data_IF_787115951456
#
_entry.id   IF_787115951456
#
_cell.length_a   1.000
_cell.length_b   1.000
_cell.length_c   1.000
_cell.angle_alpha   90.00
_cell.angle_beta   90.00
_cell.angle_gamma   90.00
#
_symmetry.space_group_name_H-M   'P 1'
#
loop_
_entity.id
_entity.type
_entity.pdbx_description
1 polymer ?
#
# COMPACT_ATOMS: atom_id res chain seq x y z
N UNK A 1 -8.60 20.13 5.94
CA UNK A 1 -8.51 18.83 5.62
C UNK A 1 -7.27 18.43 5.48
N UNK A 2 -6.17 17.14 6.06
CA UNK A 2 -5.26 16.71 6.30
C UNK A 2 -5.47 16.09 5.28
N UNK A 3 -5.02 16.04 3.75
CA UNK A 3 -4.72 15.64 2.47
C UNK A 3 -3.07 14.82 2.93
N UNK A 4 -2.85 13.49 2.40
CA UNK A 4 -1.59 13.47 2.20
C UNK A 4 -1.08 13.65 1.03
N UNK A 5 -0.44 14.95 0.52
CA UNK A 5 -0.25 15.40 -0.64
C UNK A 5 0.26 16.98 -0.73
N UNK A 6 0.86 17.27 -1.69
CA UNK A 6 0.81 18.88 -1.88
C UNK A 6 -0.43 19.11 -1.97
N UNK A 7 -1.42 19.90 -1.08
CA UNK A 7 -2.49 20.17 -1.26
C UNK A 7 -2.84 21.31 -2.20
N UNK A 8 -1.58 21.99 -2.88
CA UNK A 8 -1.35 23.36 -3.66
C UNK A 8 -0.03 22.66 -4.68
N UNK A 9 -0.13 22.90 -5.77
CA UNK A 9 1.29 23.31 -6.88
C UNK A 9 1.34 24.52 -7.47
N UNK A 10 1.72 25.29 -6.42
CA UNK A 10 1.77 26.72 -6.88
C UNK A 10 3.01 26.79 -7.91
N UNK A 11 2.96 27.79 -8.66
CA UNK A 11 4.33 27.74 -9.91
C UNK A 11 5.16 28.33 -9.22
N UNK A 12 6.44 27.08 -9.20
CA UNK A 12 7.78 27.03 -8.51
C UNK A 12 8.68 28.54 -8.93
N UNK A 13 8.78 29.69 -7.87
CA UNK A 13 9.28 31.28 -8.19
C UNK A 13 10.70 30.83 -8.13
N UNK A 14 11.27 29.56 -7.81
CA UNK A 14 12.99 29.64 -7.88
C UNK A 14 13.23 29.61 -9.56
N UNK A 15 12.93 29.42 -10.33
CA UNK A 15 12.93 29.49 -11.72
C UNK A 15 12.23 30.73 -12.60
N UNK A 16 11.45 31.13 -12.22
CA UNK A 16 9.96 32.73 -12.84
C UNK A 16 9.90 32.03 -13.98
N UNK A 17 9.43 30.78 -13.34
CA UNK A 17 8.33 29.35 -14.56
C UNK A 17 7.13 30.46 -15.01
N UNK A 18 7.05 30.60 -16.27
CA UNK A 18 5.44 31.01 -16.49
C UNK A 18 4.49 30.89 -15.63
N UNK A 19 3.39 31.39 -15.68
CA UNK A 19 1.85 31.25 -14.38
C UNK A 19 1.18 29.99 -15.81
N UNK A 20 0.66 28.98 -15.05
CA UNK A 20 -0.43 28.01 -15.45
C UNK A 20 -1.76 28.65 -15.43
N UNK A 21 -2.98 28.87 -16.20
CA UNK A 21 -4.09 29.00 -16.23
C UNK A 21 -4.88 27.57 -16.01
N UNK A 22 -5.96 27.04 -15.46
CA UNK A 22 -6.69 25.83 -15.97
C UNK A 22 -7.74 26.11 -16.54
N UNK A 23 -7.70 25.71 -17.82
CA UNK A 23 -8.85 25.93 -18.97
C UNK A 23 -10.00 25.19 -18.00
N UNK A 24 -9.75 24.14 -17.00
CA UNK A 24 -11.12 23.24 -16.65
C UNK A 24 -11.07 21.91 -17.48
N UNK A 25 -12.21 21.04 -17.50
CA UNK A 25 -12.31 20.14 -18.29
C UNK A 25 -13.79 19.59 -17.80
N UNK A 26 -14.44 18.66 -18.52
CA UNK A 26 -16.10 18.17 -18.35
C UNK A 26 -15.69 17.66 -17.00
N UNK A 27 -14.91 17.02 -16.64
CA UNK A 27 -15.14 16.36 -14.91
C UNK A 27 -15.39 17.55 -13.95
N UNK A 28 -14.83 18.46 -13.86
CA UNK A 28 -14.98 19.96 -13.25
C UNK A 28 -16.22 19.93 -12.84
N UNK A 29 -17.19 19.40 -14.08
CA UNK A 29 -18.60 19.91 -14.20
C UNK A 29 -19.26 18.76 -13.16
N UNK A 30 -18.56 17.83 -12.56
CA UNK A 30 -19.13 16.37 -12.31
C UNK A 30 -19.80 16.32 -10.53
N UNK A 31 -19.24 17.23 -10.00
CA UNK A 31 -19.98 18.22 -8.37
C UNK A 31 -21.30 18.14 -8.78
N UNK A 32 -21.47 19.27 -10.04
CA UNK A 32 -22.93 19.83 -9.77
C UNK A 32 -23.42 18.81 -10.52
N UNK A 33 -23.14 18.03 -11.74
CA UNK A 33 -24.19 16.67 -12.62
C UNK A 33 -24.56 15.64 -11.30
N UNK A 34 -23.13 14.98 -10.71
CA UNK A 34 -23.44 13.75 -9.89
C UNK A 34 -23.36 13.91 -8.63
N UNK A 35 -23.13 14.77 -8.10
CA UNK A 35 -22.62 15.36 -6.74
C UNK A 35 -21.51 14.52 -6.55
N UNK A 36 -20.82 15.48 -4.71
CA UNK A 36 -19.81 15.24 -4.81
C UNK A 36 -19.53 13.18 -4.06
N UNK A 37 -18.35 12.65 -4.72
CA UNK A 37 -18.44 11.02 -4.40
C UNK A 37 -18.11 11.25 -2.72
N UNK A 38 -18.40 9.83 -2.42
CA UNK A 38 -18.48 10.05 -0.64
C UNK A 38 -17.11 9.45 -0.17
N UNK A 39 -16.49 10.15 0.71
CA UNK A 39 -15.21 9.55 0.60
C UNK A 39 -14.78 8.17 1.18
N UNK A 40 -13.70 8.42 0.57
CA UNK A 40 -13.31 6.42 0.22
C UNK A 40 -13.10 6.40 1.63
N UNK A 41 -13.55 5.14 2.45
CA UNK A 41 -13.29 4.92 3.37
C UNK A 41 -12.36 3.82 3.60
N UNK A 42 -11.38 3.55 4.27
CA UNK A 42 -11.01 1.91 4.57
C UNK A 42 -11.55 1.39 5.30
N UNK A 43 -11.22 -0.10 5.00
CA UNK A 43 -12.05 -1.11 6.08
C UNK A 43 -10.69 -1.81 5.86
N UNK A 44 -11.12 -2.81 7.10
CA UNK A 44 -9.57 -3.69 7.32
C UNK A 44 -10.20 -5.51 8.10
N UNK A 45 -10.20 -6.02 6.79
CA UNK A 45 -10.48 -7.15 7.18
C UNK A 45 -9.10 -8.17 7.80
N UNK A 46 -9.33 -9.25 8.59
CA UNK A 46 -7.80 -9.59 9.99
C UNK A 46 -7.71 -11.08 8.40
N UNK A 47 -6.65 -11.45 8.48
CA UNK A 47 -5.89 -12.71 7.38
C UNK A 47 -5.23 -13.22 8.79
N UNK A 48 -5.24 -14.55 8.36
CA UNK A 48 -4.51 -15.32 9.32
C UNK A 48 -4.31 -16.35 8.75
N UNK A 49 -2.93 -16.06 7.98
CA UNK A 49 -2.02 -16.87 7.48
C UNK A 49 -1.60 -17.95 8.44
N UNK A 50 -0.71 -19.21 7.36
CA UNK A 50 -0.38 -20.45 8.03
C UNK A 50 1.65 -19.60 8.05
N UNK A 51 1.53 -19.11 7.44
CA UNK A 51 3.05 -18.98 6.48
C UNK A 51 2.95 -17.24 6.84
N UNK A 52 4.42 -16.59 7.44
CA UNK A 52 4.58 -15.09 7.32
C UNK A 52 5.63 -15.25 5.66
N UNK A 53 6.58 -16.04 5.37
CA UNK A 53 7.75 -15.38 4.39
C UNK A 53 7.21 -16.14 2.71
N UNK A 54 7.18 -15.05 2.02
CA UNK A 54 6.91 -15.36 0.74
C UNK A 54 8.69 -15.69 -0.02
N UNK A 55 8.74 -16.45 -0.67
CA UNK A 55 9.42 -17.08 -1.57
C UNK A 55 9.67 -16.54 -2.80
N UNK A 56 10.47 -16.16 -3.35
CA UNK A 56 10.78 -16.77 -5.15
C UNK A 56 11.94 -16.58 -5.19
N UNK A 57 12.06 -17.32 -6.87
CA UNK A 57 13.59 -17.61 -7.34
C UNK A 57 13.78 -16.84 -8.81
N UNK A 58 13.24 -15.57 -8.72
CA UNK A 58 13.67 -14.54 -9.92
C UNK A 58 14.80 -14.44 -10.04
N UNK A 59 15.45 -14.90 -10.87
CA UNK A 59 17.06 -13.59 -11.32
C UNK A 59 17.15 -12.83 -11.54
N UNK A 60 16.10 -12.31 -11.52
CA UNK A 60 15.88 -9.97 -11.47
C UNK A 60 15.61 -9.50 -10.03
N UNK A 61 15.45 -9.99 -9.48
CA UNK A 61 15.29 -9.21 -8.09
C UNK A 61 16.66 -10.13 -7.08
N UNK A 62 17.37 -8.87 -6.13
CA UNK A 62 18.33 -9.21 -5.71
C UNK A 62 17.70 -10.08 -3.86
N UNK A 63 16.58 -10.27 -4.29
CA UNK A 63 16.34 -11.30 -2.70
C UNK A 63 15.43 -12.14 -3.09
N UNK A 64 15.40 -13.73 -2.66
CA UNK A 64 15.11 -14.57 -2.62
C UNK A 64 13.67 -14.80 -1.37
N UNK A 65 13.44 -14.15 -0.57
CA UNK A 65 12.04 -13.33 0.32
C UNK A 65 11.60 -12.16 1.20
N UNK A 66 10.56 -12.32 1.48
CA UNK A 66 9.73 -11.12 1.55
C UNK A 66 8.64 -11.27 2.86
N UNK A 67 8.31 -10.41 3.48
CA UNK A 67 7.17 -10.08 4.27
C UNK A 67 6.19 -8.81 3.98
N UNK A 68 5.17 -8.92 3.60
CA UNK A 68 4.14 -8.16 3.56
C UNK A 68 3.04 -8.82 4.94
N UNK A 69 3.31 -7.67 6.17
CA UNK A 69 2.00 -7.68 6.65
C UNK A 69 0.79 -7.08 6.91
N UNK A 70 0.65 -6.35 5.51
CA UNK A 70 -0.56 -5.86 4.93
C UNK A 70 -1.30 -6.86 3.75
N UNK A 71 -2.31 -6.46 2.90
CA UNK A 71 -2.34 -6.82 1.63
C UNK A 71 -3.19 -5.34 1.06
N UNK A 72 -2.69 -4.72 0.20
CA UNK A 72 -3.37 -3.07 -0.52
C UNK A 72 -2.73 -2.19 0.20
N UNK A 73 -3.01 -1.29 0.12
CA UNK A 73 -2.20 0.04 0.19
C UNK A 73 -2.92 1.44 0.59
N UNK A 74 -2.98 2.40 1.79
CA UNK A 74 -3.92 3.61 1.88
C UNK A 74 -2.89 4.79 0.83
N UNK A 75 -1.73 4.19 0.71
CA UNK A 75 -1.11 5.31 0.01
C UNK A 75 -1.87 5.64 -1.52
N UNK A 76 -2.69 4.30 -2.00
CA UNK A 76 -3.17 4.77 -3.66
C UNK A 76 -2.34 5.08 -4.69
N UNK A 77 -1.32 4.71 -4.73
CA UNK A 77 -0.31 5.24 -6.14
C UNK A 77 -1.01 4.37 -7.26
N UNK A 78 -1.06 5.76 -8.08
CA UNK A 78 -1.96 5.12 -9.42
C UNK A 78 -1.28 4.44 -10.17
N UNK A 79 0.25 4.35 -10.10
CA UNK A 79 1.45 3.75 -10.41
C UNK A 79 1.40 2.27 -9.92
N UNK A 80 0.80 2.03 -9.17
CA UNK A 80 1.87 0.66 -8.33
C UNK A 80 1.52 -0.40 -8.90
N UNK A 81 2.37 -0.88 -8.86
CA UNK A 81 2.77 -2.39 -9.36
C UNK A 81 1.53 -3.51 -9.14
N UNK A 82 1.62 -3.16 -7.36
CA UNK A 82 0.84 -4.44 -6.97
C UNK A 82 -0.54 -4.01 -6.81
N UNK A 83 -1.36 -2.83 -7.27
CA UNK A 83 -2.28 -3.34 -8.03
C UNK A 83 -3.34 -4.46 -7.94
N UNK A 84 -2.41 -4.89 -9.44
CA UNK A 84 -3.21 -6.54 -9.82
C UNK A 84 -3.82 -7.58 -8.60
N UNK A 85 -2.67 -7.36 -8.03
CA UNK A 85 -3.31 -8.44 -6.88
C UNK A 85 -4.30 -8.62 -5.96
N UNK A 86 -5.27 -7.48 -6.09
CA UNK A 86 -6.52 -7.39 -5.92
C UNK A 86 -7.34 -8.11 -5.94
N UNK A 87 -7.07 -8.33 -7.62
CA UNK A 87 -8.22 -8.92 -8.21
C UNK A 87 -8.04 -10.57 -7.84
N UNK A 88 -6.93 -10.80 -7.08
CA UNK A 88 -7.03 -12.56 -6.72
C UNK A 88 -8.32 -12.84 -5.62
N UNK A 89 -8.68 -11.63 -5.32
CA UNK A 89 -9.29 -11.64 -4.17
C UNK A 89 -10.87 -10.92 -4.85
N UNK A 90 -10.90 -11.25 -5.90
CA UNK A 90 -12.51 -10.76 -6.58
C UNK A 90 -12.70 -9.46 -6.48
N UNK A 91 -11.27 -8.72 -5.95
CA UNK A 91 -11.14 -6.59 -5.66
C UNK A 91 -11.09 -6.09 -6.82
N UNK A 92 -11.42 -4.74 -6.85
CA UNK A 92 -11.11 -4.12 -7.91
C UNK A 92 -9.69 -3.35 -7.66
N UNK A 93 -8.83 -3.78 -8.80
CA UNK A 93 -7.23 -3.55 -8.69
C UNK A 93 -7.74 -1.89 -8.11
N UNK A 94 -8.55 -1.45 -8.53
CA UNK A 94 -8.67 0.25 -8.90
C UNK A 94 -8.95 0.57 -6.90
N UNK A 95 -9.85 1.10 -6.94
CA UNK A 95 -10.32 2.00 -5.50
C UNK A 95 -10.34 1.09 -3.95
N UNK A 96 -10.87 -0.56 -4.64
CA UNK A 96 -10.78 -1.55 -3.46
C UNK A 96 -9.31 -1.83 -3.18
N UNK A 97 -8.37 -1.35 -4.26
CA UNK A 97 -6.92 -1.75 -3.29
C UNK A 97 -6.30 -0.88 -2.36
N UNK A 98 -6.92 0.63 -2.01
CA UNK A 98 -6.45 1.54 -1.09
C UNK A 98 -7.41 1.23 -0.29
N UNK A 99 -8.75 1.31 -0.16
CA UNK A 99 -9.61 0.98 0.54
C UNK A 99 -9.94 -0.34 1.27
N UNK A 100 -9.63 -1.29 0.84
CA UNK A 100 -10.10 -2.58 1.28
C UNK A 100 -8.84 -3.46 1.51
N UNK A 101 -8.51 -3.45 2.72
CA UNK A 101 -7.24 -3.91 3.40
C UNK A 101 -7.23 -4.77 3.70
N UNK A 102 -6.17 -5.71 4.29
CA UNK A 102 -5.80 -6.65 4.56
C UNK A 102 -4.80 -6.54 5.92
N UNK A 103 -4.93 -6.89 7.00
CA UNK A 103 -4.16 -7.02 8.09
C UNK A 103 -3.70 -8.41 8.88
N UNK A 104 -2.61 -9.04 8.74
CA UNK A 104 -1.86 -10.28 9.21
C UNK A 104 -1.42 -10.12 10.87
N UNK A 105 -2.65 -9.74 11.82
CA UNK A 105 -1.85 -9.76 13.32
C UNK A 105 -0.69 -10.73 13.49
N UNK A 106 -1.15 -11.77 13.65
CA UNK A 106 -0.08 -12.81 14.23
C UNK A 106 1.41 -12.74 12.93
N UNK A 107 1.49 -11.72 12.33
CA UNK A 107 2.59 -12.00 11.45
C UNK A 107 3.59 -11.97 11.75
N UNK A 108 4.34 -11.42 13.62
CA UNK A 108 5.04 -11.80 14.16
C UNK A 108 5.73 -12.58 14.64
N UNK A 109 4.63 -13.36 15.44
CA UNK A 109 4.53 -14.54 15.70
C UNK A 109 4.89 -15.77 14.92
N UNK A 110 4.48 -15.89 13.51
CA UNK A 110 4.58 -16.88 12.78
C UNK A 110 6.13 -16.51 12.13
N UNK A 111 6.60 -15.04 11.97
CA UNK A 111 8.28 -15.02 11.81
C UNK A 111 8.86 -15.69 12.66
N UNK A 112 8.74 -15.78 14.08
CA UNK A 112 9.44 -15.85 15.02
C UNK A 112 9.65 -17.49 15.03
N UNK A 113 8.46 -18.48 14.45
CA UNK A 113 8.49 -19.62 14.49
C UNK A 113 9.21 -19.75 13.04
N UNK A 114 9.07 -19.36 12.10
CA UNK A 114 9.98 -19.52 10.97
C UNK A 114 11.32 -19.65 10.72
N UNK A 115 11.63 -18.18 11.75
CA UNK A 115 13.30 -18.28 12.23
C UNK A 115 13.70 -18.95 12.77
N UNK A 116 12.94 -20.02 13.70
CA UNK A 116 13.37 -20.97 14.35
C UNK A 116 13.77 -21.85 14.16
N UNK A 117 13.05 -22.33 12.88
CA UNK A 117 13.37 -23.81 12.22
C UNK A 117 14.47 -24.27 12.36
N UNK A 118 14.80 -25.57 12.69
CA UNK A 118 16.15 -25.98 12.10
C UNK A 118 16.69 -26.15 10.82
N UNK A 119 17.55 -25.68 10.22
CA UNK A 119 18.15 -25.58 9.05
C UNK A 119 17.93 -24.20 8.30
N UNK A 120 16.98 -23.03 8.86
CA UNK A 120 17.14 -21.70 8.93
C UNK A 120 18.21 -21.21 8.04
N UNK A 121 18.50 -20.32 6.91
CA UNK A 121 19.35 -19.94 6.74
C UNK A 121 18.83 -18.37 6.49
N UNK A 122 19.72 -17.71 7.81
CA UNK A 122 19.54 -16.38 7.36
C UNK A 122 19.86 -15.30 6.08
N UNK A 123 18.93 -15.04 5.84
CA UNK A 123 19.27 -14.18 4.41
C UNK A 123 18.42 -12.90 4.47
N UNK A 124 18.95 -11.73 4.05
CA UNK A 124 17.59 -10.69 3.56
C UNK A 124 16.45 -10.87 3.80
N UNK A 125 15.41 -10.05 3.94
CA UNK A 125 14.60 -9.81 4.10
C UNK A 125 13.71 -8.62 3.90
N UNK A 126 12.86 -8.99 2.56
CA UNK A 126 12.37 -7.88 1.94
C UNK A 126 11.21 -7.14 2.19
N UNK A 127 11.06 -6.12 2.92
CA UNK A 127 9.78 -5.49 3.25
C UNK A 127 9.08 -4.55 2.32
N UNK A 128 7.63 -4.25 1.85
CA UNK A 128 7.95 -3.31 1.45
C UNK A 128 7.44 -3.50 -0.32
N UNK A 129 7.38 -4.98 -0.15
CA UNK A 129 7.40 -5.35 -2.11
C UNK A 129 6.01 -5.64 -2.76
N UNK A 130 5.15 -5.61 -1.70
CA UNK A 130 3.67 -6.16 -2.35
C UNK A 130 2.16 -4.57 -1.99
N UNK A 131 3.04 -4.17 -0.47
CA UNK A 131 2.18 -2.95 0.45
C UNK A 131 3.91 -2.49 0.54
N UNK A 132 3.27 -1.30 1.20
CA UNK A 132 3.59 -0.12 2.20
C UNK A 132 3.61 -0.67 3.76
N UNK A 133 4.95 -0.80 4.51
CA UNK A 133 4.94 -1.63 5.97
C UNK A 133 4.62 -0.48 6.30
N UNK A 134 4.68 0.36 6.67
CA UNK A 134 4.50 2.11 7.45
C UNK A 134 3.38 3.02 7.08
N UNK A 135 2.72 2.19 6.02
CA UNK A 135 1.39 3.05 5.56
C UNK A 135 0.23 3.48 7.37
N UNK A 136 -0.25 5.24 6.80
CA UNK A 136 -1.70 4.81 7.83
C UNK A 136 -1.62 4.02 8.67
N UNK A 137 -2.21 2.63 8.41
CA UNK A 137 -2.98 2.19 9.73
C UNK A 137 -2.05 1.24 10.71
N UNK A 138 -0.93 1.47 10.21
CA UNK A 138 0.32 0.66 10.87
C UNK A 138 0.57 1.72 11.90
N UNK A 139 -0.26 2.78 12.54
CA UNK A 139 0.03 3.24 13.32
C UNK A 139 -1.43 2.68 13.99
N UNK A 140 -2.24 2.33 14.28
CA UNK A 140 -2.80 1.54 14.69
C UNK A 140 -2.68 0.33 15.15
N UNK A 141 -2.20 -0.71 13.79
CA UNK A 141 -2.04 -2.09 13.87
C UNK A 141 -0.63 -2.52 14.83
N UNK A 142 0.30 -1.57 14.33
CA UNK A 142 1.81 -1.78 14.94
C UNK A 142 2.40 -3.54 14.16
N UNK A 143 1.46 -4.01 13.41
CA UNK A 143 2.22 -5.27 12.65
C UNK A 143 3.79 -4.95 12.27
N UNK A 144 4.10 -4.08 11.58
CA UNK A 144 5.52 -4.12 10.78
C UNK A 144 6.22 -3.89 11.79
N UNK A 145 5.75 -3.08 12.47
CA UNK A 145 7.05 -3.00 13.95
C UNK A 145 7.08 -3.98 14.80
N UNK A 146 5.89 -4.88 14.66
CA UNK A 146 6.10 -6.20 15.62
C UNK A 146 6.88 -6.83 15.62
N UNK A 147 7.48 -7.02 13.73
CA UNK A 147 8.26 -8.00 13.55
C UNK A 147 9.99 -7.22 13.03
N UNK A 148 10.00 -6.05 13.91
CA UNK A 148 11.49 -5.83 13.88
C UNK A 148 12.26 -5.80 15.22
#
# INVERSE_FOLDING_TARGET
>A
MTGRGATRNATPTRFNLNDREEDGDWLDDREDIDGAPPPLRTTVTIERPKTIIARNRSPDIPFDRSLNAYRGCEHGCIYCFARPTHAYHDLSPGLDFESKLFAKPDAAALLREELAKPGYKAAPLAMGTNTDPYQPIERIYGITRSCI
#
